data_IF_359014188013
#
_entry.id   IF_359014188013
#
_cell.length_a   1.000
_cell.length_b   1.000
_cell.length_c   1.000
_cell.angle_alpha   90.00
_cell.angle_beta   90.00
_cell.angle_gamma   90.00
#
_symmetry.space_group_name_H-M   'P 1'
#
loop_
_entity.id
_entity.type
_entity.pdbx_description
1 polymer ?
#
# COMPACT_ATOMS: atom_id res chain seq x y z
N UNK A 1 -17.50 -10.47 -11.75
CA UNK A 1 -17.37 -8.78 -12.17
C UNK A 1 -16.13 -8.57 -12.02
N UNK A 2 -15.49 -8.14 -12.70
CA UNK A 2 -14.36 -7.59 -13.48
C UNK A 2 -13.69 -6.28 -12.65
N UNK A 3 -12.43 -6.10 -11.78
CA UNK A 3 -11.92 -5.26 -10.95
C UNK A 3 -10.93 -4.55 -11.35
N UNK A 4 -11.02 -3.17 -10.77
CA UNK A 4 -9.80 -2.43 -11.64
C UNK A 4 -8.31 -2.82 -11.05
N UNK A 5 -7.45 -2.51 -12.45
CA UNK A 5 -6.46 -2.76 -12.28
C UNK A 5 -5.56 -2.56 -10.56
N UNK A 6 -5.97 -0.63 -11.10
CA UNK A 6 -5.41 -0.33 -9.49
C UNK A 6 -5.87 -0.93 -8.18
N UNK A 7 -6.75 -1.90 -7.97
CA UNK A 7 -6.97 -2.72 -6.74
C UNK A 7 -5.58 -3.64 -6.85
N UNK A 8 -5.69 -4.31 -7.29
CA UNK A 8 -4.18 -5.54 -7.44
C UNK A 8 -2.82 -4.37 -7.51
N UNK A 9 -2.35 -3.78 -8.01
CA UNK A 9 -1.51 -2.41 -7.28
C UNK A 9 -1.68 -2.53 -5.90
N UNK A 10 -3.05 -1.59 -5.32
CA UNK A 10 -2.64 -1.40 -4.20
C UNK A 10 -2.51 -2.55 -3.12
N UNK A 11 -3.21 -3.38 -3.36
CA UNK A 11 -2.65 -5.05 -3.08
C UNK A 11 -0.96 -5.27 -2.64
N UNK A 12 -0.34 -4.71 -4.04
CA UNK A 12 1.43 -5.15 -4.25
C UNK A 12 1.70 -4.24 -3.29
N UNK A 13 1.61 -2.78 -3.13
CA UNK A 13 2.01 -1.59 -2.37
C UNK A 13 1.90 -2.04 -1.07
N UNK A 14 0.66 -2.68 -0.47
CA UNK A 14 0.60 -3.44 0.99
C UNK A 14 1.28 -3.87 0.86
N UNK A 15 1.76 -4.98 0.23
CA UNK A 15 2.87 -6.24 0.04
C UNK A 15 4.03 -5.81 0.56
N UNK A 16 4.57 -4.81 0.59
CA UNK A 16 5.70 -4.26 0.05
C UNK A 16 6.07 -3.39 2.01
N UNK A 17 4.85 -2.78 2.21
CA UNK A 17 4.56 -2.35 3.89
C UNK A 17 5.47 -3.47 4.92
N UNK A 18 4.34 -4.82 4.83
CA UNK A 18 4.78 -6.10 5.49
C UNK A 18 5.84 -6.56 5.02
N UNK A 19 6.53 -6.50 3.82
CA UNK A 19 7.51 -6.52 3.31
C UNK A 19 8.83 -6.48 4.32
N UNK A 20 8.17 -4.72 4.78
CA UNK A 20 9.36 -4.01 5.03
C UNK A 20 9.78 -4.38 6.36
N UNK A 21 8.98 -4.21 7.32
CA UNK A 21 8.68 -5.00 8.27
C UNK A 21 9.15 -6.52 8.60
N UNK A 22 9.40 -7.03 7.82
CA UNK A 22 10.15 -8.49 7.67
C UNK A 22 11.45 -8.38 7.90
N UNK A 23 12.00 -7.25 6.68
CA UNK A 23 13.33 -7.17 6.69
C UNK A 23 14.52 -6.96 7.88
N UNK A 24 15.44 -7.57 8.00
CA UNK A 24 16.20 -7.29 9.04
C UNK A 24 17.80 -7.62 8.49
N UNK A 25 18.76 -6.44 8.80
CA UNK A 25 17.99 -5.21 9.50
C UNK A 25 17.39 -4.45 8.95
N UNK A 26 16.26 -3.28 9.78
CA UNK A 26 14.77 -2.97 9.33
C UNK A 26 15.68 -1.57 8.54
N UNK A 27 15.16 -1.89 7.92
CA UNK A 27 15.53 -0.92 6.14
C UNK A 27 14.54 0.64 6.19
N UNK A 28 14.20 1.95 6.72
CA UNK A 28 13.49 2.27 7.46
C UNK A 28 12.19 2.82 5.93
N UNK A 29 13.06 3.31 4.66
CA UNK A 29 12.71 3.20 3.67
C UNK A 29 12.44 2.61 2.57
N UNK A 30 12.33 1.05 2.65
CA UNK A 30 12.81 0.36 1.93
C UNK A 30 10.94 -0.01 1.02
N UNK A 31 10.09 -0.19 2.09
CA UNK A 31 9.34 -0.30 1.73
C UNK A 31 8.70 0.75 0.35
N UNK A 32 9.23 2.46 1.05
CA UNK A 32 8.82 3.46 0.25
C UNK A 32 9.37 3.33 -1.04
N UNK A 33 10.45 2.94 -1.23
CA UNK A 33 11.60 2.92 -2.26
C UNK A 33 10.99 1.66 -3.38
N UNK A 34 10.74 0.57 -2.61
CA UNK A 34 9.77 -0.42 -3.63
C UNK A 34 8.44 -0.29 -3.99
N UNK A 35 8.12 0.82 -3.44
CA UNK A 35 6.82 1.36 -3.90
C UNK A 35 6.71 2.36 -5.08
N UNK A 36 7.36 3.11 -4.70
CA UNK A 36 7.93 4.13 -5.99
C UNK A 36 8.10 3.61 -7.11
N UNK A 37 9.59 2.59 -7.05
CA UNK A 37 9.55 1.60 -8.08
C UNK A 37 9.12 0.68 -8.63
N UNK A 38 8.24 0.24 -8.29
CA UNK A 38 6.96 -0.46 -8.80
C UNK A 38 5.82 0.40 -9.08
N UNK A 39 5.62 1.53 -8.88
CA UNK A 39 4.78 2.07 -9.74
C UNK A 39 5.36 2.95 -11.02
N UNK A 40 6.30 3.24 -10.36
CA UNK A 40 7.39 3.81 -12.00
C UNK A 40 7.21 2.62 -12.85
N UNK A 41 7.75 1.28 -12.79
CA UNK A 41 7.91 0.22 -14.22
C UNK A 41 6.67 -0.10 -14.11
N UNK A 42 5.69 -0.48 -13.43
CA UNK A 42 4.37 -1.01 -14.21
C UNK A 42 3.67 0.56 -15.30
N UNK A 43 3.70 1.78 -14.61
CA UNK A 43 3.84 2.97 -15.40
C UNK A 43 4.10 2.78 -16.81
N UNK A 44 5.89 2.49 -17.12
CA UNK A 44 6.58 2.03 -18.33
C UNK A 44 6.02 0.70 -18.92
N UNK A 45 5.72 -0.32 -18.41
CA UNK A 45 5.16 -1.26 -18.92
C UNK A 45 3.63 -1.57 -19.24
N UNK A 46 2.85 -0.88 -18.52
CA UNK A 46 1.20 -0.78 -18.97
C UNK A 46 0.47 0.53 -19.73
N UNK A 47 1.70 1.76 -20.05
CA UNK A 47 1.62 3.13 -20.12
C UNK A 47 1.00 3.74 -19.78
N UNK A 48 0.15 2.93 -18.19
CA UNK A 48 -0.40 4.62 -17.10
C UNK A 48 0.02 4.12 -15.95
N UNK A 49 0.97 4.65 -15.46
CA UNK A 49 1.14 4.98 -13.76
C UNK A 49 0.23 5.37 -13.02
N UNK A 50 -0.22 4.44 -12.33
CA UNK A 50 -1.36 3.88 -11.27
C UNK A 50 -1.23 5.58 -10.46
N UNK A 51 -0.21 6.25 -9.88
CA UNK A 51 -0.05 7.09 -9.38
C UNK A 51 -1.23 8.50 -9.83
N UNK A 52 -1.52 8.51 -11.31
CA UNK A 52 -2.41 9.27 -11.92
C UNK A 52 -3.88 9.12 -11.83
N UNK A 53 -4.20 8.05 -10.37
CA UNK A 53 -5.15 7.92 -10.47
C UNK A 53 -5.18 8.33 -9.12
N UNK A 54 -4.95 8.80 -8.10
CA UNK A 54 -4.45 9.14 -6.95
C UNK A 54 -6.03 8.94 -5.74
N UNK A 55 -6.84 9.81 -6.36
CA UNK A 55 -8.16 9.18 -5.21
C UNK A 55 -8.30 7.73 -5.27
N UNK A 56 -8.27 7.29 -6.40
CA UNK A 56 -8.77 5.48 -6.15
C UNK A 56 -7.76 4.50 -5.99
N UNK A 57 -6.61 5.15 -6.36
CA UNK A 57 -5.91 4.18 -5.72
C UNK A 57 -5.33 4.19 -4.04
N UNK A 58 -5.59 5.42 -3.21
CA UNK A 58 -5.66 5.59 -2.01
C UNK A 58 -7.06 5.09 -1.68
N UNK A 59 -8.14 5.00 -2.17
CA UNK A 59 -9.17 4.57 -1.76
C UNK A 59 -9.13 2.68 -1.61
N UNK A 60 -8.60 1.85 -2.71
CA UNK A 60 -8.23 0.75 -2.73
C UNK A 60 -6.86 -0.14 -1.42
N UNK A 61 -6.04 1.32 -1.12
CA UNK A 61 -5.24 0.80 0.02
C UNK A 61 -6.15 1.15 0.94
N UNK A 62 -6.83 2.25 1.77
CA UNK A 62 -7.50 2.58 2.84
C UNK A 62 -8.29 1.25 2.74
N UNK A 63 -9.15 0.68 1.84
CA UNK A 63 -10.54 -0.39 1.81
C UNK A 63 -9.17 -1.75 2.54
N UNK A 64 -8.19 -1.84 1.59
CA UNK A 64 -7.03 -2.94 1.94
C UNK A 64 -6.81 -2.69 3.48
N UNK A 65 -6.35 -1.60 3.95
CA UNK A 65 -5.21 -1.37 4.88
C UNK A 65 -6.68 -1.37 6.14
N UNK A 66 -7.94 -1.13 6.23
CA UNK A 66 -8.90 -1.35 6.87
C UNK A 66 -8.99 -2.85 7.07
N UNK A 67 -9.16 -3.88 5.91
CA UNK A 67 -9.25 -5.17 6.49
C UNK A 67 -8.36 -5.49 7.07
N UNK A 68 -7.30 -4.84 6.84
CA UNK A 68 -5.78 -5.82 7.36
C UNK A 68 -5.80 -5.13 8.74
N UNK A 69 -6.03 -4.82 9.45
CA UNK A 69 -6.26 -3.80 10.48
C UNK A 69 -7.29 -5.11 11.32
N UNK A 70 -8.57 -5.22 11.00
CA UNK A 70 -9.08 -5.88 11.45
C UNK A 70 -8.74 -7.50 11.71
N UNK A 71 -8.04 -7.69 10.46
CA UNK A 71 -7.51 -9.25 10.46
C UNK A 71 -6.34 -9.90 11.70
N UNK A 72 -5.00 -8.26 11.22
CA UNK A 72 -4.09 -8.81 12.47
C UNK A 72 -4.59 -8.86 13.77
N UNK A 73 -5.67 -7.75 13.88
CA UNK A 73 -5.95 -7.44 15.75
C UNK A 73 -6.94 -8.51 16.45
N UNK A 74 -6.80 -9.34 15.11
CA UNK A 74 -7.54 -10.85 15.50
C UNK A 74 -6.82 -11.88 15.50
N UNK A 75 -6.18 -12.16 14.56
CA UNK A 75 -5.11 -13.18 14.62
C UNK A 75 -3.49 -12.80 15.05
N UNK A 76 -2.99 -12.02 14.78
CA UNK A 76 -1.36 -11.96 14.74
C UNK A 76 -1.40 -10.14 15.51
N UNK A 77 -2.15 -10.12 16.33
CA UNK A 77 -1.81 -8.59 17.53
C UNK A 77 -0.30 -7.90 17.30
N UNK A 78 0.80 -8.66 16.88
CA UNK A 78 1.83 -7.87 16.58
C UNK A 78 2.41 -7.71 15.26
N UNK A 79 1.46 -7.87 14.50
CA UNK A 79 1.39 -7.27 13.26
C UNK A 79 1.20 -6.02 12.87
N UNK A 80 0.01 -5.86 14.11
CA UNK A 80 -0.60 -4.66 14.02
C UNK A 80 -0.62 -3.38 13.68
N UNK A 81 0.93 -2.63 13.88
CA UNK A 81 1.34 -1.88 13.59
C UNK A 81 1.20 -1.32 12.09
N UNK A 82 1.44 -2.58 11.47
CA UNK A 82 1.71 -2.23 10.10
C UNK A 82 0.38 -1.75 9.27
N UNK A 83 -0.41 -2.49 9.06
CA UNK A 83 -1.83 -1.62 8.69
C UNK A 83 -2.18 -0.11 9.38
N UNK A 84 -1.60 -0.39 10.85
CA UNK A 84 -2.07 1.18 11.53
C UNK A 84 -1.12 2.14 11.31
N UNK A 85 -0.05 2.18 10.75
CA UNK A 85 1.06 2.92 10.09
C UNK A 85 0.28 3.40 8.52
N UNK A 86 0.03 2.63 7.97
CA UNK A 86 -0.79 2.71 6.42
C UNK A 86 -2.03 3.31 6.69
N UNK A 87 -2.79 3.43 7.56
CA UNK A 87 -3.89 4.13 7.99
C UNK A 87 -3.57 5.72 8.06
N UNK A 88 -3.06 5.90 8.77
CA UNK A 88 -2.33 7.05 9.61
C UNK A 88 -2.01 7.85 8.14
N UNK A 89 -1.32 7.25 7.47
CA UNK A 89 -0.44 8.01 6.09
C UNK A 89 -1.08 8.26 5.65
N UNK A 90 -2.26 7.52 5.24
CA UNK A 90 -3.76 7.74 3.93
C UNK A 90 -4.86 8.45 4.65
N UNK A 91 -4.51 9.04 5.74
CA UNK A 91 -5.95 9.78 6.49
C UNK A 91 -5.26 11.11 6.68
N UNK A 92 -3.79 11.25 6.68
CA UNK A 92 -3.03 12.90 6.67
C UNK A 92 -3.10 13.04 5.02
N UNK A 93 -3.02 12.38 4.13
CA UNK A 93 -2.38 12.72 2.24
C UNK A 93 -3.55 13.17 1.88
N UNK A 94 -3.11 14.61 1.73
CA UNK A 94 -3.97 15.62 0.81
C UNK A 94 -3.98 14.56 -0.23
N UNK A 95 -5.21 14.31 -1.02
CA UNK A 95 -5.79 14.25 -2.02
C UNK A 95 -5.30 14.83 -3.57
N UNK A 96 -4.94 16.34 -3.40
CA UNK A 96 -4.60 16.78 -4.41
C UNK A 96 -3.35 17.65 -4.35
N UNK A 97 -2.25 16.93 -3.63
CA UNK A 97 -0.92 17.33 -3.25
C UNK A 97 -0.07 16.36 -3.93
#
# INVERSE_FOLDING_TARGET
>A
MPQPAVRDVAGMLRSFDYAGRSVDPRQPDWAVRCRAAYCSGYGEAAGRDPRTEPVLLRAYETDKAVYEVLYEARHRPEWLPVPMAAVRRLATADPAA
#
